data_IF_117261862066
#
_entry.id   IF_117261862066
#
_cell.length_a   1.000
_cell.length_b   1.000
_cell.length_c   1.000
_cell.angle_alpha   90.00
_cell.angle_beta   90.00
_cell.angle_gamma   90.00
#
_symmetry.space_group_name_H-M   'P 1'
#
loop_
_entity.id
_entity.type
_entity.pdbx_description
1 polymer ?
#
# COMPACT_ATOMS: atom_id res chain seq x y z
N UNK A 1 -11.79 -11.71 15.50
CA UNK A 1 -10.45 -12.77 14.67
C UNK A 1 -10.85 -13.15 13.67
N UNK A 2 -10.57 -12.96 11.90
CA UNK A 2 -10.63 -12.99 10.92
C UNK A 2 -11.04 -14.86 10.94
N UNK A 3 -11.63 -15.61 10.90
CA UNK A 3 -11.78 -16.76 10.09
C UNK A 3 -10.83 -17.44 9.71
N UNK A 4 -9.82 -18.46 9.71
CA UNK A 4 -9.72 -19.51 8.49
C UNK A 4 -9.77 -19.50 7.61
N UNK A 5 -11.93 -20.44 8.07
CA UNK A 5 -12.23 -20.57 6.75
C UNK A 5 -12.86 -19.82 5.90
N UNK A 6 -12.92 -18.40 6.37
CA UNK A 6 -13.30 -17.25 5.62
C UNK A 6 -12.04 -16.79 4.81
N UNK A 7 -11.09 -16.80 5.35
CA UNK A 7 -9.69 -16.45 4.28
C UNK A 7 -9.49 -17.09 3.10
N UNK A 8 -9.85 -18.71 3.26
CA UNK A 8 -9.66 -20.16 2.62
C UNK A 8 -11.17 -19.95 1.87
N UNK A 9 -11.95 -19.52 1.88
CA UNK A 9 -13.18 -19.26 1.15
C UNK A 9 -13.04 -17.94 0.16
N UNK A 10 -12.61 -16.97 0.64
CA UNK A 10 -12.14 -15.81 -0.49
C UNK A 10 -10.84 -16.13 -1.36
N UNK A 11 -10.05 -16.88 -0.60
CA UNK A 11 -9.14 -17.33 -1.49
C UNK A 11 -9.51 -18.33 -2.83
N UNK A 12 -10.75 -18.64 -2.64
CA UNK A 12 -11.37 -19.79 -3.57
C UNK A 12 -11.81 -19.04 -4.32
N UNK A 13 -13.15 -17.79 -3.96
CA UNK A 13 -14.11 -17.17 -4.70
C UNK A 13 -12.89 -16.09 -5.89
N UNK A 14 -11.53 -15.63 -5.41
CA UNK A 14 -11.08 -14.89 -6.23
C UNK A 14 -10.56 -15.56 -6.74
N UNK A 15 -9.66 -16.45 -6.65
CA UNK A 15 -9.15 -17.56 -8.06
C UNK A 15 -9.81 -18.37 -8.93
N UNK A 16 -11.18 -18.84 -8.14
CA UNK A 16 -11.99 -18.61 -9.61
C UNK A 16 -12.78 -17.75 -10.42
N UNK A 17 -12.88 -16.26 -9.82
CA UNK A 17 -12.71 -15.01 -10.51
C UNK A 17 -11.27 -15.26 -11.69
N UNK A 18 -10.31 -15.06 -11.32
CA UNK A 18 -9.27 -15.21 -11.79
C UNK A 18 -9.11 -16.50 -13.27
N UNK A 19 -9.58 -17.43 -13.03
CA UNK A 19 -9.56 -18.46 -14.08
C UNK A 19 -11.24 -17.85 -15.11
N UNK A 20 -12.24 -17.85 -14.00
CA UNK A 20 -13.40 -17.12 -15.27
C UNK A 20 -13.18 -15.52 -16.49
N UNK A 21 -11.87 -14.83 -16.03
CA UNK A 21 -11.25 -13.75 -17.21
C UNK A 21 -10.52 -14.22 -18.22
N UNK A 22 -9.96 -15.54 -17.23
CA UNK A 22 -8.36 -16.21 -18.25
C UNK A 22 -9.59 -16.70 -19.50
N UNK A 23 -10.22 -17.99 -19.22
CA UNK A 23 -11.08 -18.27 -20.37
C UNK A 23 -11.82 -17.36 -20.58
N UNK A 24 -12.55 -16.28 -20.35
CA UNK A 24 -13.39 -15.41 -21.08
C UNK A 24 -12.53 -14.33 -22.15
N UNK A 25 -11.44 -14.11 -22.01
CA UNK A 25 -10.48 -13.48 -21.93
C UNK A 25 -10.65 -12.36 -23.74
N UNK A 26 -10.60 -13.08 -24.77
CA UNK A 26 -10.67 -13.10 -25.53
C UNK A 26 -11.82 -12.63 -26.18
N UNK A 27 -12.99 -12.40 -25.31
CA UNK A 27 -14.61 -12.12 -25.25
C UNK A 27 -14.61 -10.58 -24.56
N UNK A 28 -13.52 -10.62 -23.89
CA UNK A 28 -13.32 -9.02 -23.36
C UNK A 28 -13.50 -8.01 -24.32
N UNK A 29 -14.21 -7.06 -24.48
CA UNK A 29 -14.12 -5.88 -25.60
C UNK A 29 -12.80 -5.36 -25.19
N UNK A 30 -12.32 -4.81 -26.25
CA UNK A 30 -10.77 -3.90 -26.11
C UNK A 30 -10.51 -2.94 -24.95
N UNK A 31 -11.57 -1.90 -25.41
CA UNK A 31 -11.93 -0.95 -24.42
C UNK A 31 -12.44 -1.48 -22.74
N UNK A 32 -12.66 -2.53 -22.53
CA UNK A 32 -12.38 -2.76 -21.20
C UNK A 32 -11.61 -3.63 -20.69
N UNK A 33 -10.67 -3.73 -21.45
CA UNK A 33 -9.29 -4.48 -20.88
C UNK A 33 -8.99 -4.39 -20.05
N UNK A 34 -8.32 -2.77 -20.05
CA UNK A 34 -7.78 -1.75 -18.87
C UNK A 34 -8.29 -1.89 -17.56
N UNK A 35 -9.79 -1.89 -17.55
CA UNK A 35 -10.53 -2.22 -16.76
C UNK A 35 -10.70 -3.02 -15.96
N UNK A 36 -10.69 -4.69 -16.57
CA UNK A 36 -10.75 -5.65 -16.19
C UNK A 36 -8.89 -6.32 -15.35
N UNK A 37 -7.71 -5.62 -15.92
CA UNK A 37 -7.08 -5.42 -15.49
C UNK A 37 -6.68 -4.48 -14.12
N UNK A 38 -7.50 -4.04 -13.92
CA UNK A 38 -7.60 -3.75 -12.69
C UNK A 38 -8.61 -4.19 -11.63
N UNK A 39 -9.38 -5.19 -12.00
CA UNK A 39 -10.25 -6.32 -11.01
C UNK A 39 -9.25 -7.15 -11.14
N UNK A 40 -8.57 -7.96 -11.70
CA UNK A 40 -7.62 -8.86 -11.98
C UNK A 40 -6.58 -8.65 -10.51
N UNK A 41 -6.13 -7.37 -10.92
CA UNK A 41 -5.11 -7.04 -9.86
C UNK A 41 -5.52 -6.76 -8.29
N UNK A 42 -6.98 -6.12 -8.19
CA UNK A 42 -7.47 -6.54 -6.96
C UNK A 42 -7.98 -7.73 -6.31
N UNK A 43 -8.02 -8.95 -7.29
CA UNK A 43 -8.71 -10.16 -6.49
C UNK A 43 -7.08 -10.59 -6.21
N UNK A 44 -5.81 -10.47 -6.95
CA UNK A 44 -4.59 -10.69 -6.81
C UNK A 44 -4.20 -10.61 -5.52
N UNK A 45 -4.97 -9.20 -5.18
CA UNK A 45 -4.37 -8.60 -3.92
C UNK A 45 -5.03 -9.10 -2.71
N UNK A 46 -5.97 -9.24 -3.01
CA UNK A 46 -7.27 -9.91 -2.05
C UNK A 46 -6.62 -11.47 -1.75
N UNK A 47 -6.26 -12.20 -2.47
CA UNK A 47 -5.23 -13.29 -2.42
C UNK A 47 -4.46 -13.28 -1.58
N UNK A 48 -3.32 -12.21 -2.11
CA UNK A 48 -2.08 -11.93 -0.88
C UNK A 48 -2.50 -11.28 0.22
N UNK A 49 -3.05 -10.60 0.56
CA UNK A 49 -3.54 -10.43 2.20
C UNK A 49 -4.22 -11.96 2.85
N UNK A 50 -5.14 -12.29 1.81
CA UNK A 50 -5.86 -13.69 2.62
C UNK A 50 -4.43 -14.93 3.16
N UNK A 51 -3.39 -15.14 2.34
CA UNK A 51 -2.28 -15.96 2.30
C UNK A 51 -1.51 -15.08 3.52
N UNK A 52 -1.59 -14.13 3.79
CA UNK A 52 -0.26 -13.22 4.32
C UNK A 52 -1.11 -13.21 6.11
N UNK A 53 -2.24 -13.33 6.08
CA UNK A 53 -3.26 -13.93 7.20
C UNK A 53 -3.23 -15.12 8.17
N UNK A 54 -3.43 -15.98 6.60
CA UNK A 54 -2.57 -17.30 7.04
C UNK A 54 -0.98 -17.65 7.21
N UNK A 55 -0.26 -16.73 7.25
CA UNK A 55 1.34 -17.46 7.27
C UNK A 55 1.96 -17.65 6.13
N UNK A 56 1.65 -17.36 5.23
CA UNK A 56 1.91 -18.11 3.68
C UNK A 56 2.45 -16.84 3.05
N UNK A 57 3.42 -16.85 3.97
CA UNK A 57 4.67 -15.34 3.25
C UNK A 57 4.66 -16.06 1.84
N UNK A 58 5.56 -16.68 1.20
CA UNK A 58 5.38 -17.15 0.11
C UNK A 58 5.02 -16.90 -0.58
N UNK A 59 3.56 -17.82 -0.82
CA UNK A 59 2.65 -17.32 -1.69
C UNK A 59 1.94 -15.85 -1.88
N UNK A 60 2.01 -15.66 -0.57
CA UNK A 60 1.41 -14.02 -0.15
C UNK A 60 2.14 -13.33 -1.18
N UNK A 61 3.85 -13.23 -1.19
CA UNK A 61 4.41 -12.35 -1.90
C UNK A 61 4.57 -12.33 -3.15
N UNK A 62 4.30 -13.90 -3.94
CA UNK A 62 3.95 -14.13 -5.45
C UNK A 62 2.32 -13.39 -5.75
N UNK A 63 1.74 -13.50 -5.10
CA UNK A 63 -0.05 -12.90 -5.49
C UNK A 63 0.20 -11.07 -5.08
N UNK A 64 0.66 -11.05 -4.61
CA UNK A 64 1.48 -9.25 -4.76
C UNK A 64 2.23 -8.96 -5.73
N UNK A 65 3.03 -9.46 -6.65
CA UNK A 65 3.30 -9.51 -7.65
C UNK A 65 2.81 -9.57 -8.72
N UNK A 66 1.83 -10.71 -8.55
CA UNK A 66 0.55 -11.00 -10.09
C UNK A 66 -0.08 -9.31 -9.82
N UNK A 67 -0.58 -9.31 -8.62
CA UNK A 67 -1.36 -7.99 -8.33
C UNK A 67 -0.93 -6.77 -9.00
N UNK A 68 0.63 -6.16 -9.06
CA UNK A 68 1.15 -5.50 -9.35
C UNK A 68 1.31 -5.35 -10.64
N UNK A 69 1.71 -6.92 -11.74
CA UNK A 69 1.89 -7.04 -12.77
C UNK A 69 0.48 -6.53 -14.12
N UNK A 70 -0.67 -7.00 -12.82
CA UNK A 70 -1.98 -6.65 -13.47
C UNK A 70 -2.62 -5.05 -13.71
N UNK A 71 -2.24 -4.32 -12.40
CA UNK A 71 -2.73 -2.60 -12.20
C UNK A 71 -1.31 -1.92 -13.12
N UNK A 72 -0.27 -2.23 -13.16
CA UNK A 72 0.46 -2.12 -14.39
C UNK A 72 0.02 -1.86 -16.16
N UNK A 73 -0.98 -2.92 -15.99
CA UNK A 73 -1.27 -3.18 -17.36
C UNK A 73 -3.17 -2.77 -17.57
N UNK A 74 -3.66 -1.60 -16.20
CA UNK A 74 -4.53 -0.57 -16.07
C UNK A 74 -4.21 0.26 -16.58
N UNK A 75 -5.83 1.36 -16.76
CA UNK A 75 -5.32 2.55 -17.33
C UNK A 75 -7.30 2.98 -16.28
N UNK A 76 -6.94 3.93 -15.69
CA UNK A 76 -7.67 4.59 -14.99
C UNK A 76 -7.67 6.56 -15.26
N UNK A 77 -9.17 6.66 -15.05
CA UNK A 77 -9.65 8.36 -15.28
C UNK A 77 -8.22 9.32 -14.66
N UNK A 78 -8.10 10.26 -15.48
CA UNK A 78 -6.51 11.32 -15.00
C UNK A 78 -6.57 11.14 -13.41
N UNK A 79 -7.61 11.78 -12.50
CA UNK A 79 -7.91 12.10 -11.32
C UNK A 79 -7.77 10.86 -10.38
N UNK A 80 -8.07 9.42 -10.85
CA UNK A 80 -7.58 7.75 -9.88
C UNK A 80 -6.48 7.32 -10.29
N UNK A 81 -5.55 7.91 -11.31
CA UNK A 81 -4.24 7.74 -11.22
C UNK A 81 -3.21 8.08 -10.34
N UNK A 82 -3.26 8.57 -9.37
CA UNK A 82 -2.59 8.30 -7.60
C UNK A 82 -3.17 7.05 -7.06
N UNK A 83 -4.40 6.85 -7.24
CA UNK A 83 -4.81 5.73 -6.27
C UNK A 83 -4.14 4.33 -7.20
N UNK A 84 -4.15 4.38 -8.35
CA UNK A 84 -3.80 3.03 -9.06
C UNK A 84 -2.46 3.34 -9.10
N UNK A 85 -1.34 4.14 -8.96
CA UNK A 85 -0.14 4.21 -8.80
C UNK A 85 0.46 3.83 -7.34
N UNK A 86 -0.67 4.23 -6.33
CA UNK A 86 -0.41 4.08 -5.01
C UNK A 86 -0.42 2.39 -5.16
N UNK A 87 -1.55 1.61 -5.69
CA UNK A 87 -1.77 0.49 -5.78
C UNK A 87 -0.72 -0.70 -6.23
N UNK A 88 0.00 0.16 -7.47
CA UNK A 88 1.41 -0.30 -8.34
C UNK A 88 2.57 -0.07 -7.26
N UNK A 89 2.80 1.17 -6.53
CA UNK A 89 3.91 0.65 -5.62
C UNK A 89 4.12 -0.08 -4.30
N UNK A 90 2.74 -0.05 -3.54
CA UNK A 90 2.39 -0.73 -2.80
C UNK A 90 2.80 -1.86 -2.91
N UNK A 91 1.58 -2.69 -3.86
CA UNK A 91 1.87 -4.04 -4.22
C UNK A 91 3.14 -4.66 -4.46
N UNK A 92 4.11 -3.50 -5.08
CA UNK A 92 5.54 -3.93 -5.85
C UNK A 92 6.36 -4.25 -4.51
N UNK A 93 6.20 -3.41 -3.55
CA UNK A 93 7.25 -2.71 -2.46
C UNK A 93 6.88 -4.12 -1.59
N UNK A 94 5.66 -4.79 -1.21
CA UNK A 94 5.60 -5.58 -0.60
C UNK A 94 5.56 -7.23 -1.09
N UNK A 95 5.80 -7.43 -2.27
CA UNK A 95 6.50 -8.82 -3.12
C UNK A 95 7.93 -8.88 -2.89
N UNK A 96 8.83 -7.38 -2.80
CA UNK A 96 10.06 -7.60 -2.37
C UNK A 96 11.11 -7.88 -3.45
N UNK A 97 10.19 -7.94 -4.78
CA UNK A 97 11.00 -8.06 -6.24
C UNK A 97 11.31 -7.02 -6.57
N UNK A 98 12.68 -7.12 -6.50
CA UNK A 98 13.18 -5.53 -6.79
C UNK A 98 13.81 -5.39 -8.46
N UNK A 99 13.64 -6.35 -9.49
CA UNK A 99 13.05 -5.65 -10.23
C UNK A 99 11.74 -5.41 -10.70
N UNK A 100 10.72 -5.91 -10.27
CA UNK A 100 9.37 -5.26 -9.98
C UNK A 100 8.98 -3.74 -9.58
N UNK A 101 9.91 -3.70 -8.04
CA UNK A 101 10.08 -2.29 -7.68
C UNK A 101 10.68 -1.53 -8.87
N UNK A 102 11.55 -1.86 -9.44
CA UNK A 102 12.10 -0.61 -10.48
C UNK A 102 11.38 -0.73 -11.73
N UNK A 103 10.28 -1.46 -11.92
CA UNK A 103 9.16 -1.32 -13.25
C UNK A 103 8.48 -0.15 -12.36
N UNK A 104 7.76 -0.56 -11.30
CA UNK A 104 6.61 0.61 -10.67
C UNK A 104 6.66 1.70 -10.52
N UNK A 105 8.40 1.89 -10.03
CA UNK A 105 8.77 3.36 -10.02
C UNK A 105 8.45 4.08 -11.68
N UNK A 106 9.26 3.20 -12.63
CA UNK A 106 9.41 3.93 -13.77
C UNK A 106 7.88 4.19 -14.33
N UNK A 107 7.27 3.43 -14.38
CA UNK A 107 5.84 3.35 -14.73
C UNK A 107 4.97 4.51 -13.90
N UNK A 108 5.20 4.64 -12.42
CA UNK A 108 4.50 5.83 -11.76
C UNK A 108 5.16 7.02 -11.79
N UNK A 109 6.27 7.27 -12.07
CA UNK A 109 6.68 8.38 -12.50
C UNK A 109 6.24 9.82 -13.65
N UNK A 110 5.41 9.18 -14.46
CA UNK A 110 4.87 10.37 -15.14
C UNK A 110 3.43 11.10 -14.14
N UNK A 111 3.36 11.01 -13.15
CA UNK A 111 2.49 11.41 -12.68
C UNK A 111 2.83 13.13 -12.39
N UNK A 112 1.80 14.29 -12.95
CA UNK A 112 1.85 15.68 -13.66
C UNK A 112 2.29 16.23 -12.15
N UNK A 113 3.05 17.00 -11.74
CA UNK A 113 3.53 17.96 -10.68
C UNK A 113 2.15 18.60 -10.23
N UNK A 114 1.42 19.45 -11.67
CA UNK A 114 -0.14 20.28 -11.33
C UNK A 114 -0.86 19.35 -10.32
N UNK A 115 -0.83 17.97 -10.75
CA UNK A 115 -2.17 17.46 -9.91
C UNK A 115 -2.66 17.87 -8.73
N UNK A 116 -2.00 18.49 -7.47
CA UNK A 116 -2.30 18.28 -6.14
C UNK A 116 -2.92 20.17 -6.00
N UNK A 117 -2.76 20.72 -7.13
CA UNK A 117 -3.44 22.24 -7.54
C UNK A 117 -4.96 21.81 -8.13
N UNK A 118 -4.64 20.73 -9.48
CA UNK A 118 -6.37 20.89 -9.92
C UNK A 118 -6.80 19.96 -9.02
N UNK A 119 -6.59 19.17 -8.23
CA UNK A 119 -7.42 17.58 -7.64
C UNK A 119 -7.26 17.55 -6.26
N UNK A 120 -7.50 18.81 -5.29
CA UNK A 120 -6.87 19.55 -4.57
C UNK A 120 -7.28 18.08 -2.76
N UNK A 121 -8.52 17.65 -3.31
CA UNK A 121 -8.61 16.39 -2.48
C UNK A 121 -8.63 15.35 -2.52
N UNK A 122 -7.57 15.41 -3.68
CA UNK A 122 -6.80 14.10 -3.28
C UNK A 122 -4.84 14.29 -3.78
N UNK A 123 -5.23 15.43 -2.87
CA UNK A 123 -3.42 15.93 -2.99
C UNK A 123 -2.76 15.08 -1.75
N UNK A 124 -3.43 14.36 -0.49
CA UNK A 124 -2.84 13.87 0.36
C UNK A 124 -2.02 12.37 -0.82
N UNK A 125 -3.11 11.78 -1.47
CA UNK A 125 -2.76 10.37 -1.88
C UNK A 125 -1.29 10.90 -3.25
N UNK A 126 -1.13 12.12 -3.88
CA UNK A 126 0.21 12.75 -4.92
C UNK A 126 0.76 12.49 -3.61
N UNK A 127 1.20 13.37 -2.41
CA UNK A 127 2.16 13.87 -1.67
C UNK A 127 2.86 12.21 -1.50
N UNK A 128 1.54 11.43 -0.52
CA UNK A 128 1.85 9.91 -0.45
C UNK A 128 2.69 9.04 -1.49
N UNK A 129 2.63 9.23 -2.44
CA UNK A 129 2.80 8.47 -3.71
C UNK A 129 4.20 9.06 -4.29
N UNK A 130 4.87 9.84 -3.87
CA UNK A 130 5.76 10.91 -3.94
C UNK A 130 7.20 10.50 -2.50
N UNK A 131 6.46 10.80 -1.80
CA UNK A 131 7.02 10.39 -0.47
C UNK A 131 7.65 9.26 -0.92
N UNK A 132 6.70 8.02 -1.49
CA UNK A 132 7.44 6.42 -1.58
C UNK A 132 8.23 6.62 -2.22
N UNK A 133 7.86 6.66 -3.80
CA UNK A 133 8.92 7.42 -4.86
C UNK A 133 10.36 8.04 -3.72
N UNK A 134 10.61 8.77 -2.81
CA UNK A 134 11.49 10.13 -2.72
C UNK A 134 12.22 8.88 -2.12
N UNK A 135 11.81 8.27 -1.32
CA UNK A 135 12.31 7.28 -0.08
C UNK A 135 13.07 5.85 -0.98
N UNK A 136 12.08 5.47 -2.19
CA UNK A 136 12.92 4.57 -2.68
C UNK A 136 14.27 4.78 -3.48
N UNK A 137 14.01 6.32 -3.85
CA UNK A 137 15.08 7.08 -4.55
C UNK A 137 16.01 7.82 -3.78
N UNK A 138 16.07 7.78 -2.55
CA UNK A 138 17.38 8.26 -1.53
C UNK A 138 17.55 9.48 -1.79
N UNK A 139 16.33 10.13 -2.34
CA UNK A 139 15.70 11.77 -2.68
C UNK A 139 15.87 12.59 -1.15
N UNK A 140 16.76 12.29 -0.51
CA UNK A 140 16.65 13.07 1.36
C UNK A 140 16.01 14.43 1.48
N UNK A 141 16.75 15.37 0.38
CA UNK A 141 16.16 16.58 0.68
C UNK A 141 14.95 16.66 -0.26
N UNK A 142 14.44 15.74 -1.07
CA UNK A 142 12.78 15.89 -1.49
C UNK A 142 11.63 15.14 -0.49
N UNK A 143 12.47 13.96 0.29
CA UNK A 143 11.40 13.61 1.18
C UNK A 143 11.58 14.71 2.05
N UNK A 144 12.08 15.62 2.32
CA UNK A 144 12.46 17.08 3.38
C UNK A 144 10.70 17.86 2.87
N UNK A 145 11.28 18.13 1.59
CA UNK A 145 9.62 18.82 0.85
C UNK A 145 8.60 18.11 0.92
N UNK A 146 8.65 16.94 0.77
CA UNK A 146 7.27 16.10 0.39
C UNK A 146 6.74 16.49 1.89
N UNK A 147 7.66 16.12 3.31
CA UNK A 147 7.09 15.68 4.64
C UNK A 147 6.47 17.05 4.86
N UNK A 148 7.08 18.18 4.22
CA UNK A 148 6.99 19.84 4.74
C UNK A 148 5.16 20.05 4.57
N UNK A 149 5.00 19.29 2.81
CA UNK A 149 3.42 19.32 2.24
C UNK A 149 2.80 17.91 3.05
N UNK A 150 3.28 17.05 3.43
CA UNK A 150 2.18 16.03 4.48
C UNK A 150 1.37 16.96 5.51
N UNK A 151 2.52 17.58 6.35
CA UNK A 151 2.52 18.19 7.53
C UNK A 151 1.31 20.04 7.27
N UNK A 152 1.80 20.71 6.11
CA UNK A 152 0.70 21.37 5.60
C UNK A 152 -1.07 20.75 5.39
N UNK A 153 -1.03 19.31 4.66
CA UNK A 153 -2.32 18.97 4.48
C UNK A 153 -2.86 18.33 5.91
N UNK A 154 -1.68 17.80 6.45
CA UNK A 154 -2.78 17.14 7.87
C UNK A 154 -3.34 18.19 8.81
N UNK A 155 -2.66 19.03 8.83
CA UNK A 155 -3.33 20.45 9.90
C UNK A 155 -4.20 21.52 9.11
N UNK A 156 -4.38 21.25 7.72
CA UNK A 156 -5.31 22.11 6.85
C UNK A 156 -6.90 21.07 7.38
N UNK A 157 -6.65 19.91 6.93
CA UNK A 157 -7.92 19.15 6.45
C UNK A 157 -7.94 18.62 7.60
N UNK A 158 -9.44 18.64 7.88
CA UNK A 158 -10.17 18.01 9.29
C UNK A 158 -10.63 16.36 9.15
N UNK A 159 -9.78 15.62 7.88
CA UNK A 159 -9.86 14.86 7.43
C UNK A 159 -9.40 13.63 8.42
N UNK A 160 -10.55 13.47 9.37
CA UNK A 160 -10.23 12.16 10.56
C UNK A 160 -9.39 10.63 9.58
N UNK A 161 -9.92 11.11 8.17
CA UNK A 161 -9.82 9.89 6.94
C UNK A 161 -8.16 9.63 6.45
N UNK A 162 -7.42 10.73 6.10
CA UNK A 162 -6.12 10.71 6.15
C UNK A 162 -5.25 9.62 7.16
N UNK A 163 -3.70 9.37 6.31
CA UNK A 163 -3.27 8.20 7.38
C UNK A 163 -2.17 9.00 8.34
N UNK A 164 -2.96 9.88 9.51
CA UNK A 164 -2.11 10.73 9.91
C UNK A 164 -0.82 10.04 10.76
N UNK A 165 0.12 11.22 10.67
CA UNK A 165 1.54 10.47 11.40
C UNK A 165 2.10 10.15 9.71
N UNK A 166 2.04 10.26 8.86
CA UNK A 166 2.63 9.65 7.60
C UNK A 166 3.90 10.55 7.41
N UNK A 167 3.83 11.56 7.74
CA UNK A 167 4.72 12.92 7.61
C UNK A 167 5.90 12.53 9.13
N UNK A 168 5.35 12.10 10.20
CA UNK A 168 6.05 11.41 11.32
C UNK A 168 6.91 10.61 10.97
N UNK A 169 6.39 9.73 10.60
CA UNK A 169 7.00 8.29 10.09
C UNK A 169 8.22 8.63 9.44
N UNK A 170 7.88 9.22 8.02
CA UNK A 170 9.16 9.93 6.84
C UNK A 170 10.13 10.45 7.39
N UNK A 171 9.94 11.95 8.64
CA UNK A 171 10.32 12.28 9.56
C UNK A 171 11.47 11.03 9.92
N UNK A 172 10.90 10.25 10.56
CA UNK A 172 11.91 9.62 11.34
C UNK A 172 13.17 8.17 10.75
N UNK A 173 12.28 7.71 9.04
CA UNK A 173 12.91 7.44 8.21
C UNK A 173 14.20 8.67 7.92
N UNK A 174 14.06 9.76 7.51
CA UNK A 174 15.07 10.86 6.75
C UNK A 174 15.43 11.21 8.03
N UNK A 175 15.37 10.95 9.59
CA UNK A 175 16.08 11.29 10.42
C UNK A 175 17.14 10.17 11.49
N UNK A 176 16.83 9.24 10.99
CA UNK A 176 16.90 7.91 11.40
C UNK A 176 16.68 7.83 13.03
N UNK A 177 15.47 8.36 13.27
CA UNK A 177 15.45 8.14 15.18
C UNK A 177 14.37 6.93 14.63
N UNK A 178 14.26 6.02 15.38
CA UNK A 178 13.42 5.40 15.80
C UNK A 178 12.01 5.36 16.50
N UNK A 179 12.37 6.29 17.62
CA UNK A 179 11.72 7.06 18.11
C UNK A 179 10.64 7.59 17.73
N UNK A 180 10.62 8.42 16.27
CA UNK A 180 10.36 8.88 15.74
C UNK A 180 9.18 8.38 15.14
N UNK A 181 9.77 7.84 14.11
CA UNK A 181 9.67 6.91 13.20
C UNK A 181 8.47 5.38 14.07
N UNK A 182 8.46 5.74 15.32
CA UNK A 182 7.56 4.19 15.82
C UNK A 182 6.47 5.32 16.23
N UNK A 183 6.50 6.77 17.15
CA UNK A 183 5.05 7.57 16.65
C UNK A 183 4.15 7.57 15.78
N UNK A 184 4.84 7.97 14.78
CA UNK A 184 4.25 8.16 13.33
C UNK A 184 3.57 6.91 12.64
N UNK A 185 4.05 5.60 12.88
CA UNK A 185 3.25 4.09 12.96
C UNK A 185 2.26 4.13 13.81
N UNK A 186 2.20 4.40 14.86
CA UNK A 186 1.00 4.15 15.87
C UNK A 186 0.02 5.32 15.78
N UNK A 187 0.43 6.14 14.88
CA UNK A 187 -0.66 7.34 14.47
C UNK A 187 -1.36 6.91 13.53
N UNK A 188 -0.54 6.21 12.51
CA UNK A 188 -1.72 5.42 11.09
C UNK A 188 -2.27 4.61 11.91
N UNK A 189 -1.60 3.36 12.46
CA UNK A 189 -2.38 2.34 13.27
C UNK A 189 -3.68 2.75 13.75
N UNK A 190 -3.77 3.58 14.68
CA UNK A 190 -4.78 4.17 15.44
C UNK A 190 -5.87 5.03 14.28
N UNK A 191 -5.33 5.49 13.34
CA UNK A 191 -6.24 5.91 12.06
C UNK A 191 -6.80 4.89 11.42
N UNK A 192 -5.88 4.22 10.99
CA UNK A 192 -7.33 3.23 10.66
C UNK A 192 -7.98 2.02 11.01
N UNK A 193 -7.69 1.57 12.17
CA UNK A 193 -8.39 1.58 13.67
C UNK A 193 -10.03 2.11 13.90
N UNK A 194 -9.77 3.29 13.69
CA UNK A 194 -11.07 4.25 13.52
C UNK A 194 -11.81 4.05 12.34
N UNK A 195 -11.22 4.08 11.21
CA UNK A 195 -12.24 3.89 10.01
C UNK A 195 -12.49 2.59 9.84
N UNK A 196 -11.54 1.43 10.46
CA UNK A 196 -11.68 0.23 9.63
C UNK A 196 -11.61 -0.65 10.78
N UNK A 197 -12.50 -0.37 11.80
CA UNK A 197 -12.71 -1.08 12.91
C UNK A 197 -12.91 -2.50 12.41
N UNK A 198 -11.52 -3.54 13.39
CA UNK A 198 -11.35 -5.11 12.89
C UNK A 198 -12.61 -5.90 12.90
N UNK A 199 -13.41 -5.42 13.68
CA UNK A 199 -14.99 -6.39 13.80
C UNK A 199 -15.83 -6.27 12.45
N UNK A 200 -15.91 -4.91 11.82
CA UNK A 200 -16.54 -4.82 10.47
C UNK A 200 -16.14 -4.62 8.93
N UNK A 201 -14.63 -5.05 9.33
CA UNK A 201 -14.15 -4.97 8.21
C UNK A 201 -13.85 -6.19 7.42
N UNK A 202 -13.95 -6.43 5.84
CA UNK A 202 -13.46 -7.57 4.89
C UNK A 202 -11.78 -7.94 5.06
N UNK A 203 -11.78 -9.01 4.96
CA UNK A 203 -10.84 -9.21 4.89
C UNK A 203 -9.19 -8.34 4.42
N UNK A 204 -9.57 -7.65 3.25
CA UNK A 204 -9.05 -6.80 2.59
C UNK A 204 -8.37 -5.51 3.31
N UNK A 205 -9.37 -5.07 4.59
CA UNK A 205 -9.02 -4.03 5.31
C UNK A 205 -8.38 -4.60 7.08
N UNK A 206 -8.25 -5.86 6.67
CA UNK A 206 -7.74 -6.30 7.70
C UNK A 206 -6.07 -6.18 8.23
N UNK A 207 -5.50 -5.68 7.08
CA UNK A 207 -4.15 -4.95 7.12
C UNK A 207 -3.84 -3.84 6.66
N UNK A 208 -3.10 -2.96 7.74
CA UNK A 208 -3.24 -1.44 7.01
C UNK A 208 -1.43 -2.05 6.51
N UNK A 209 -1.73 -1.63 4.81
CA UNK A 209 -0.78 -1.58 3.73
C UNK A 209 0.26 -0.74 3.97
N UNK A 210 -0.22 0.69 3.86
CA UNK A 210 0.57 2.07 4.47
C UNK A 210 1.75 1.53 5.81
N UNK A 211 1.58 0.85 6.89
CA UNK A 211 1.67 1.08 8.18
C UNK A 211 3.35 -0.23 7.59
N UNK A 212 2.31 -1.14 6.74
CA UNK A 212 3.25 -2.67 6.50
C UNK A 212 4.16 -1.96 5.59
N UNK A 213 3.83 -0.77 4.09
CA UNK A 213 5.23 -0.72 3.58
C UNK A 213 6.40 0.45 3.83
N UNK A 214 5.75 1.31 5.22
CA UNK A 214 6.93 2.54 5.60
C UNK A 214 7.39 1.47 6.64
N UNK A 215 7.60 0.36 7.34
CA UNK A 215 8.02 -0.38 7.77
C UNK A 215 9.16 -1.44 7.18
N UNK A 216 8.71 -2.21 5.82
CA UNK A 216 9.28 -2.27 5.18
C UNK A 216 10.93 -1.25 4.35
N UNK A 217 10.30 -0.42 4.36
CA UNK A 217 11.08 1.13 3.90
C UNK A 217 12.22 1.23 4.36
N UNK A 218 11.83 1.53 6.13
CA UNK A 218 12.44 1.65 7.16
C UNK A 218 13.76 0.76 7.37
N UNK A 219 13.17 -0.78 7.43
CA UNK A 219 14.11 -1.80 7.44
C UNK A 219 15.63 -1.62 6.50
N UNK A 220 15.16 -1.21 5.41
CA UNK A 220 15.92 -0.63 4.17
C UNK A 220 16.88 -0.04 4.47
N UNK A 221 16.59 1.04 5.56
CA UNK A 221 17.11 2.30 5.61
C UNK A 221 17.80 2.06 7.32
N UNK A 222 17.47 0.86 8.15
CA UNK A 222 18.29 0.10 9.02
C UNK A 222 17.88 0.71 10.32
N UNK A 223 16.38 1.22 9.95
CA UNK A 223 15.60 1.64 11.17
C UNK A 223 14.19 0.55 11.72
N UNK A 224 14.84 -0.31 12.76
CA UNK A 224 14.34 -1.01 13.10
C UNK A 224 13.00 -1.25 14.42
N UNK A 225 11.76 -1.22 14.06
CA UNK A 225 11.19 -1.01 15.39
C UNK A 225 10.81 -2.36 15.58
N UNK A 226 10.81 -2.80 16.64
CA UNK A 226 11.06 -3.98 17.60
C UNK A 226 9.09 -4.39 18.03
N UNK A 227 8.48 -4.86 17.84
CA UNK A 227 7.19 -5.59 17.54
C UNK A 227 6.63 -4.79 19.24
N UNK A 228 7.30 -4.73 19.90
CA UNK A 228 6.56 -4.52 21.30
C UNK A 228 6.34 -3.19 22.13
N UNK A 229 7.25 -2.08 20.88
CA UNK A 229 6.72 -0.36 20.61
C UNK A 229 5.84 -0.27 19.90
N UNK A 230 5.08 -1.08 18.92
CA UNK A 230 3.79 -0.97 18.52
C UNK A 230 2.54 -0.91 19.55
N UNK A 231 1.47 -0.31 19.84
CA UNK A 231 0.20 -0.34 20.60
C UNK A 231 -0.40 -1.54 19.98
N UNK A 232 -1.75 -1.76 20.58
CA UNK A 232 -2.66 -3.03 20.74
C UNK A 232 -2.87 -3.41 19.03
N UNK A 233 -2.96 -2.24 18.35
CA UNK A 233 -3.03 -2.17 17.02
C UNK A 233 -2.05 -3.25 16.05
N UNK A 234 -1.38 -4.15 16.37
CA UNK A 234 -0.50 -4.93 16.10
C UNK A 234 -1.57 -5.96 14.96
N UNK A 235 -2.38 -5.92 15.02
CA UNK A 235 -3.18 -7.12 14.55
C UNK A 235 -3.41 -6.52 12.48
N UNK A 236 -3.09 -5.35 12.76
CA UNK A 236 -2.66 -4.79 11.50
C UNK A 236 -2.04 -4.74 10.61
N UNK A 237 -0.58 -5.18 10.91
CA UNK A 237 0.45 -4.75 10.52
C UNK A 237 0.30 -7.12 10.01
N UNK A 238 0.70 -6.66 8.49
CA UNK A 238 1.72 -8.24 8.23
C UNK A 238 2.35 -8.86 9.06
N UNK A 239 2.74 -9.20 10.31
CA UNK A 239 3.23 -9.25 11.02
C UNK A 239 4.52 -10.05 10.64
N UNK A 240 4.15 -10.97 9.55
CA UNK A 240 4.99 -12.06 8.74
C UNK A 240 5.81 -11.73 7.79
N UNK A 241 6.10 -10.39 8.10
CA UNK A 241 6.85 -9.18 6.79
C UNK A 241 7.52 -9.05 7.81
N UNK A 242 7.60 -8.61 9.03
CA UNK A 242 8.33 -7.86 9.66
C UNK A 242 9.25 -8.76 10.19
N UNK A 243 9.37 -10.09 10.78
CA UNK A 243 10.32 -10.98 11.05
C UNK A 243 11.69 -11.42 10.19
N UNK A 244 12.97 -11.17 10.60
CA UNK A 244 14.22 -11.61 10.17
C UNK A 244 14.29 -13.19 9.21
N UNK A 245 14.50 -11.92 8.00
CA UNK A 245 15.63 -14.20 7.39
C UNK A 245 16.91 -13.88 8.07
#
# INVERSE_FOLDING_TARGET
MINQKELQENIKKSKKLLDMFKDKWNTIPEDRRAATYYTLGAECKRIAIAQLLLKNKKESMNWFKKAAEYFMKSEVMKEEKPILYLEILNTAIISKDQKLITKAKEFVSDISAEFPENHKNWAYLYYYLILLLDILNKKDIQIAKTIAKLKELEEKTRIERAHKGMAKTAEGILTKNEAVFTEGINKILRSHKKTKPFSKTNSDDAICLTATILLILAKQRKIQVKKEKLTEDKQYIANSMLENE
#
